data_IF_721274234405
#
_entry.id   IF_721274234405
#
_cell.length_a   1.000
_cell.length_b   1.000
_cell.length_c   1.000
_cell.angle_alpha   90.00
_cell.angle_beta   90.00
_cell.angle_gamma   90.00
#
_symmetry.space_group_name_H-M   'P 1'
#
loop_
_entity.id
_entity.type
_entity.pdbx_description
1 polymer ?
#
# COMPACT_ATOMS: atom_id res chain seq x y z
N UNK A 1 -6.95 4.71 10.07
CA UNK A 1 -6.98 4.14 8.27
C UNK A 1 -6.65 5.68 7.36
N UNK A 2 -5.18 6.01 7.56
CA UNK A 2 -4.73 7.28 6.71
C UNK A 2 -4.58 6.89 5.14
N UNK A 3 -4.83 8.05 4.36
CA UNK A 3 -4.00 7.78 2.83
C UNK A 3 -2.48 8.06 2.97
N UNK A 4 -1.71 7.48 2.00
CA UNK A 4 -0.44 8.35 1.87
C UNK A 4 -0.40 9.80 1.80
N UNK A 5 0.51 10.53 1.30
CA UNK A 5 0.91 11.59 0.58
C UNK A 5 0.71 11.28 -0.91
N UNK A 6 0.08 11.88 -1.23
CA UNK A 6 -0.33 11.61 -3.12
C UNK A 6 -0.20 13.05 -3.45
N UNK A 7 0.09 13.01 -5.28
CA UNK A 7 -0.33 13.75 -5.82
C UNK A 7 -2.32 13.65 -6.05
N UNK A 8 -2.47 14.89 -6.30
CA UNK A 8 -3.98 14.49 -6.44
C UNK A 8 -3.97 13.74 -7.85
N UNK A 9 -4.92 13.08 -8.32
CA UNK A 9 -5.43 12.53 -9.71
C UNK A 9 -5.25 13.08 -10.78
N UNK A 10 -5.73 14.67 -11.03
CA UNK A 10 -5.08 15.53 -11.95
C UNK A 10 -3.96 16.21 -11.81
N UNK A 11 -3.63 15.86 -10.86
CA UNK A 11 -1.53 16.68 -10.93
C UNK A 11 -0.73 15.82 -11.93
N UNK A 12 -0.21 16.88 -12.61
CA UNK A 12 0.87 16.44 -13.85
C UNK A 12 2.30 16.16 -13.21
N UNK A 13 2.41 16.46 -11.99
CA UNK A 13 3.51 16.58 -11.12
C UNK A 13 4.06 15.05 -10.70
N UNK A 14 5.45 14.68 -11.30
CA UNK A 14 5.93 13.49 -11.39
C UNK A 14 6.62 13.31 -9.44
N UNK A 15 6.18 12.66 -9.06
CA UNK A 15 7.14 12.64 -7.49
C UNK A 15 7.59 11.35 -7.16
N UNK A 16 8.69 10.82 -7.15
CA UNK A 16 9.39 9.71 -6.82
C UNK A 16 8.64 9.20 -5.58
N UNK A 17 9.09 7.66 -5.54
CA UNK A 17 8.43 6.91 -4.41
C UNK A 17 8.88 7.51 -3.06
N UNK A 18 9.82 7.56 -3.34
CA UNK A 18 11.07 7.62 -2.20
C UNK A 18 10.57 8.95 -1.57
N UNK A 19 10.03 9.98 -2.44
CA UNK A 19 9.36 11.10 -2.00
C UNK A 19 8.03 11.09 -0.63
N UNK A 20 7.34 10.27 -1.49
CA UNK A 20 6.20 9.95 -1.46
C UNK A 20 6.25 9.21 0.21
N UNK A 21 6.74 8.21 0.12
CA UNK A 21 7.12 7.32 1.52
C UNK A 21 7.45 8.65 2.57
N UNK A 22 8.57 8.94 2.08
CA UNK A 22 9.46 10.21 3.10
C UNK A 22 8.09 11.35 3.65
N UNK A 23 7.36 11.74 3.05
CA UNK A 23 6.54 12.76 3.22
C UNK A 23 5.27 12.16 4.10
N UNK A 24 4.48 11.14 3.68
CA UNK A 24 3.86 10.00 4.87
C UNK A 24 4.09 10.05 5.80
N UNK A 25 5.54 9.30 5.78
CA UNK A 25 6.25 9.25 7.40
C UNK A 25 6.33 10.20 8.20
N UNK A 26 6.84 11.38 7.55
CA UNK A 26 6.84 12.60 8.21
C UNK A 26 5.37 13.09 8.76
N UNK A 27 4.64 13.02 8.20
CA UNK A 27 3.39 13.47 8.72
C UNK A 27 2.76 12.42 9.85
N UNK A 28 2.91 11.73 9.47
CA UNK A 28 2.64 10.39 10.35
C UNK A 28 2.79 10.30 11.83
N UNK A 29 4.55 10.39 11.95
CA UNK A 29 5.59 10.79 12.94
C UNK A 29 5.40 12.18 13.97
N UNK A 30 4.95 13.17 12.95
CA UNK A 30 4.38 14.56 13.70
C UNK A 30 2.80 14.40 14.36
N UNK A 31 2.19 13.74 14.24
CA UNK A 31 0.63 13.98 14.27
C UNK A 31 0.03 12.66 14.88
N UNK A 32 0.52 11.39 15.03
CA UNK A 32 -0.04 10.40 15.39
C UNK A 32 0.68 9.86 16.67
N UNK A 33 -0.38 9.66 17.76
CA UNK A 33 0.62 8.98 19.04
C UNK A 33 1.68 7.85 19.01
N UNK A 34 2.79 7.42 19.50
CA UNK A 34 3.80 6.14 19.35
C UNK A 34 2.81 5.70 20.14
N UNK A 35 1.75 5.57 20.85
CA UNK A 35 1.13 4.37 21.58
C UNK A 35 -0.14 3.66 21.03
N UNK A 36 -0.28 4.51 19.41
CA UNK A 36 -1.23 3.41 18.54
C UNK A 36 -0.44 2.31 17.97
N UNK A 37 -1.00 1.34 18.13
CA UNK A 37 -0.96 -0.06 17.47
C UNK A 37 -0.24 -0.31 16.31
N UNK A 38 -1.10 0.47 15.50
CA UNK A 38 -1.00 -0.03 13.68
C UNK A 38 -1.53 1.04 12.89
N UNK A 39 -1.08 1.53 11.95
CA UNK A 39 -1.79 2.64 11.49
C UNK A 39 -1.95 1.44 9.63
N UNK A 40 -3.39 1.15 9.13
CA UNK A 40 -3.68 0.61 7.83
C UNK A 40 -4.03 1.49 6.87
N UNK A 41 -3.06 1.94 5.90
CA UNK A 41 -3.77 2.48 4.23
C UNK A 41 -4.27 2.20 4.02
N UNK A 42 -5.44 3.29 3.46
CA UNK A 42 -6.04 3.00 2.39
C UNK A 42 -5.37 3.21 1.03
N UNK A 43 -5.90 2.91 -0.07
CA UNK A 43 -5.52 2.33 -1.54
C UNK A 43 -5.09 4.18 -2.23
N UNK A 44 -6.38 4.85 -1.87
CA UNK A 44 -6.02 5.95 -2.24
C UNK A 44 -6.53 5.94 -3.74
N UNK A 45 -6.68 5.12 -4.34
CA UNK A 45 -6.69 5.60 -6.33
C UNK A 45 -5.32 5.08 -6.87
N UNK A 46 -3.91 4.70 -5.89
CA UNK A 46 -2.83 3.95 -6.32
C UNK A 46 -3.46 2.79 -6.82
N UNK A 47 -2.75 2.13 -8.08
CA UNK A 47 -2.43 0.79 -8.69
C UNK A 47 -1.71 0.00 -7.96
N UNK A 48 -2.39 -1.11 -7.62
CA UNK A 48 -1.91 -2.55 -6.54
C UNK A 48 -0.69 -2.79 -6.54
N UNK A 49 0.31 -2.70 -7.70
CA UNK A 49 1.62 -2.63 -7.59
C UNK A 49 2.10 -1.71 -6.81
N UNK A 50 1.55 -0.61 -7.14
CA UNK A 50 2.64 1.02 -6.17
C UNK A 50 2.10 1.08 -4.97
N UNK A 51 0.57 0.63 -4.92
CA UNK A 51 0.51 0.67 -3.42
C UNK A 51 0.99 -0.47 -2.27
N UNK A 52 1.26 -1.64 -2.97
CA UNK A 52 2.11 -2.75 -2.85
C UNK A 52 3.98 -1.89 -2.15
N UNK A 53 4.14 -1.35 -3.38
CA UNK A 53 5.74 -1.25 -3.48
C UNK A 53 5.88 0.10 -2.52
N UNK A 54 4.80 1.15 -2.41
CA UNK A 54 5.17 2.08 -1.38
C UNK A 54 5.20 2.24 -0.06
N UNK A 55 4.15 0.79 0.18
CA UNK A 55 4.06 -0.02 1.71
C UNK A 55 5.25 -0.89 1.89
N UNK A 56 5.83 -1.50 1.12
CA UNK A 56 7.18 -2.47 1.65
C UNK A 56 8.36 -0.95 1.35
N UNK A 57 8.30 -0.18 1.27
CA UNK A 57 9.39 0.92 0.89
C UNK A 57 9.15 1.55 1.95
N UNK A 58 8.22 2.12 2.99
CA UNK A 58 7.95 2.51 3.95
C UNK A 58 8.11 1.16 5.59
N UNK A 59 7.85 0.60 5.12
CA UNK A 59 8.67 -0.60 6.55
C UNK A 59 9.84 -1.03 6.03
N UNK A 60 10.77 -0.75 4.97
CA UNK A 60 12.00 -1.42 4.59
C UNK A 60 12.79 0.01 5.55
N UNK A 61 12.46 1.18 4.77
CA UNK A 61 13.57 2.35 5.31
C UNK A 61 12.64 3.29 6.77
N UNK A 62 11.98 2.70 7.26
CA UNK A 62 11.51 3.16 9.15
C UNK A 62 11.55 1.43 9.32
N UNK A 63 12.37 0.95 9.70
CA UNK A 63 12.16 -0.38 10.49
C UNK A 63 11.96 -0.39 12.31
N UNK A 64 12.21 0.64 12.49
CA UNK A 64 12.21 1.14 13.76
C UNK A 64 11.23 2.39 14.21
N UNK A 65 10.09 2.27 13.68
CA UNK A 65 8.92 2.90 13.24
C UNK A 65 8.03 2.60 15.06
N UNK A 66 7.07 3.14 15.78
CA UNK A 66 6.50 3.38 16.52
C UNK A 66 5.43 2.28 16.38
N UNK A 67 4.74 2.51 14.98
CA UNK A 67 3.49 1.39 14.44
C UNK A 67 3.57 0.66 13.58
N UNK A 68 2.90 -0.41 13.93
CA UNK A 68 3.06 -1.34 12.36
C UNK A 68 2.26 -1.08 11.42
N UNK A 69 3.24 -0.50 10.28
CA UNK A 69 2.51 -0.34 9.82
C UNK A 69 1.90 -1.48 8.51
N UNK A 70 0.79 -1.41 7.91
CA UNK A 70 -0.17 -2.38 7.03
C UNK A 70 -0.83 -1.59 5.91
N UNK A 71 -1.64 -2.87 5.22
CA UNK A 71 -2.64 -2.70 4.27
C UNK A 71 -4.71 -2.65 4.75
N UNK A 72 -4.82 -1.65 4.26
CA UNK A 72 -6.60 -1.99 4.09
C UNK A 72 -7.43 -1.48 3.31
N UNK A 73 -6.49 -2.03 1.57
CA UNK A 73 -6.81 -2.02 0.39
C UNK A 73 -7.95 -2.36 0.11
N UNK A 74 -9.34 -1.70 -0.73
CA UNK A 74 -10.39 -2.08 -0.87
C UNK A 74 -10.00 -2.51 -2.85
N UNK A 75 -10.06 -1.53 -3.51
CA UNK A 75 -9.63 -1.65 -5.23
C UNK A 75 -7.62 -1.85 -5.44
N UNK A 76 -7.17 -1.73 -4.79
CA UNK A 76 -5.55 -2.07 -5.01
C UNK A 76 -5.31 -4.01 -4.41
N UNK A 77 -6.50 -4.13 -3.68
CA UNK A 77 -6.54 -5.90 -3.21
C UNK A 77 -7.20 -6.19 -4.62
N UNK A 78 -8.18 -5.80 -4.95
CA UNK A 78 -9.12 -6.61 -5.98
C UNK A 78 -9.17 -6.32 -7.39
N UNK A 79 -8.73 -5.17 -7.77
CA UNK A 79 -8.56 -4.73 -9.11
C UNK A 79 -7.71 -5.85 -9.73
N UNK A 80 -7.24 -6.77 -9.74
CA UNK A 80 -6.74 -7.49 -10.52
C UNK A 80 -7.86 -9.25 -10.86
N UNK A 81 -7.93 -9.56 -9.68
CA UNK A 81 -9.41 -10.11 -9.86
C UNK A 81 -10.62 -9.86 -10.13
N UNK A 82 -11.13 -8.62 -10.06
CA UNK A 82 -12.03 -8.00 -11.05
C UNK A 82 -11.93 -7.95 -12.31
N UNK A 83 -10.75 -7.49 -12.77
CA UNK A 83 -10.20 -8.24 -14.33
C UNK A 83 -10.42 -9.21 -14.62
N UNK A 84 -10.16 -10.53 -14.34
CA UNK A 84 -10.72 -11.88 -14.22
C UNK A 84 -12.13 -12.18 -14.21
N UNK A 85 -12.72 -11.77 -13.52
CA UNK A 85 -14.12 -11.69 -13.13
C UNK A 85 -14.83 -11.17 -14.07
N UNK A 86 -14.41 -10.05 -14.91
CA UNK A 86 -14.97 -9.50 -15.81
C UNK A 86 -15.24 -10.42 -17.16
N UNK A 87 -13.65 -11.67 -17.40
CA UNK A 87 -14.03 -12.29 -18.33
C UNK A 87 -13.90 -13.42 -18.05
N UNK A 88 -15.32 -13.64 -17.36
CA UNK A 88 -16.08 -15.38 -16.51
C UNK A 88 -14.93 -16.09 -16.41
N UNK A 89 -13.62 -15.99 -15.88
CA UNK A 89 -12.08 -16.17 -15.17
C UNK A 89 -12.16 -16.49 -13.87
N UNK A 90 -13.00 -17.45 -13.16
CA UNK A 90 -13.22 -17.58 -11.77
C UNK A 90 -12.26 -18.00 -11.20
N UNK A 91 -11.10 -18.96 -11.61
CA UNK A 91 -10.11 -20.07 -11.38
C UNK A 91 -9.51 -18.60 -11.39
N UNK A 92 -8.64 -18.00 -12.08
CA UNK A 92 -8.32 -16.52 -12.45
C UNK A 92 -8.35 -15.53 -11.46
N UNK A 93 -9.77 -15.20 -11.07
CA UNK A 93 -10.01 -14.57 -9.98
C UNK A 93 -9.57 -14.88 -8.93
N UNK A 94 -9.59 -16.56 -8.27
CA UNK A 94 -8.84 -16.50 -7.15
C UNK A 94 -7.52 -16.57 -7.30
N UNK A 95 -6.78 -16.61 -7.91
CA UNK A 95 -5.48 -17.27 -8.23
C UNK A 95 -4.93 -15.65 -8.15
N UNK A 96 -5.55 -14.24 -8.28
CA UNK A 96 -4.85 -13.34 -8.26
C UNK A 96 -5.40 -12.53 -7.28
N UNK A 97 -6.59 -13.27 -6.62
CA UNK A 97 -6.56 -12.62 -5.10
C UNK A 97 -5.71 -12.35 -4.14
N UNK A 98 -5.30 -13.80 -4.27
CA UNK A 98 -4.59 -14.89 -3.34
C UNK A 98 -2.78 -14.42 -3.49
N UNK A 99 -2.71 -14.02 -5.04
CA UNK A 99 -1.68 -13.89 -5.10
C UNK A 99 -1.27 -11.79 -4.62
N UNK A 100 -2.22 -11.07 -4.82
CA UNK A 100 -1.97 -9.90 -4.26
C UNK A 100 -2.16 -9.61 -2.82
N UNK A 101 -2.85 -10.65 -2.02
CA UNK A 101 -2.80 -10.88 -1.01
C UNK A 101 -1.94 -10.95 -0.40
N UNK A 102 -0.75 -11.68 -0.68
CA UNK A 102 0.22 -12.24 -0.47
C UNK A 102 1.21 -11.19 -0.51
N UNK A 103 1.44 -10.21 -1.52
CA UNK A 103 2.25 -9.44 -1.93
C UNK A 103 1.84 -8.22 -0.88
N UNK A 104 1.27 -7.89 -0.57
CA UNK A 104 1.01 -6.76 0.20
C UNK A 104 1.01 -7.20 2.02
N UNK A 105 0.67 -8.71 2.10
CA UNK A 105 1.38 -8.80 3.07
C UNK A 105 3.27 -8.76 3.37
N UNK A 106 3.69 -9.60 2.09
CA UNK A 106 5.16 -8.92 2.25
C UNK A 106 5.18 -7.72 2.31
N UNK A 107 5.16 -6.88 2.06
CA UNK A 107 5.02 -5.21 1.72
C UNK A 107 4.79 -4.95 3.62
N UNK A 108 3.94 -5.41 3.71
CA UNK A 108 3.53 -4.86 5.31
C UNK A 108 4.92 -5.27 6.09
N UNK A 109 5.47 -6.00 5.97
CA UNK A 109 7.10 -7.16 6.87
C UNK A 109 8.22 -6.25 5.53
N UNK A 110 8.15 -5.12 4.87
CA UNK A 110 9.25 -5.02 4.51
C UNK A 110 10.13 -6.07 2.96
N UNK A 111 9.44 -7.36 2.67
CA UNK A 111 9.70 -8.40 1.90
C UNK A 111 9.64 -8.73 0.82
N UNK A 112 8.92 -7.53 -0.01
CA UNK A 112 7.97 -7.88 -0.95
C UNK A 112 9.18 -8.20 -2.10
N UNK A 113 10.41 -7.90 -2.40
CA UNK A 113 11.43 -8.24 -3.14
C UNK A 113 12.55 -8.97 -2.75
N UNK A 114 12.36 -9.64 -1.31
CA UNK A 114 12.77 -10.25 -0.95
C UNK A 114 13.01 -11.97 -1.04
#
# INVERSE_FOLDING_TARGET
KPNMVLPGNLSNERIEDSQIVKMTFDALKKNVPKEVPGIAFLSGGQNSDKAAERLNLLNQLYPNKDWNLTFSYGRALQQDALFCFSKGDVLGLQKALLKRAKMNHLASIGQLFN
#
